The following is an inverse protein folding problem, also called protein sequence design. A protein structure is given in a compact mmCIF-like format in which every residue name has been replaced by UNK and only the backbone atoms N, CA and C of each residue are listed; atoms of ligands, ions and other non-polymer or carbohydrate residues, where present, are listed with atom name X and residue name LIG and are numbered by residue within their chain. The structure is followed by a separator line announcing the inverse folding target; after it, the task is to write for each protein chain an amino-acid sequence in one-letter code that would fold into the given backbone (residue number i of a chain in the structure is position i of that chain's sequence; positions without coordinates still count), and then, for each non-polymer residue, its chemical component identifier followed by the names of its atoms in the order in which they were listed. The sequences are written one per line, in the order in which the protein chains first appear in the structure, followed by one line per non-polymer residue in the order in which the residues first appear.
data_IF_006905584392
#
_entry.id   IF_006905584392
#
_cell.length_a   1.000
_cell.length_b   1.000
_cell.length_c   1.000
_cell.angle_alpha   90.00
_cell.angle_beta   90.00
_cell.angle_gamma   90.00
#
_symmetry.space_group_name_H-M   'P 1'
#
loop_
_entity.id
_entity.type
_entity.pdbx_description
1 polymer ?
#
# COMPACT_ATOMS: atom_id res chain seq x y z
N UNK A 1 2.80 2.72 19.39
CA UNK A 1 3.98 3.66 17.87
C UNK A 1 3.14 2.98 16.70
N UNK A 2 2.53 3.61 15.43
CA UNK A 2 2.27 2.83 14.53
C UNK A 2 3.73 3.56 13.78
N UNK A 3 3.81 2.28 12.78
CA UNK A 3 4.59 2.54 11.95
C UNK A 3 3.42 2.55 10.50
N UNK A 4 3.50 3.81 9.50
CA UNK A 4 2.72 4.23 8.94
C UNK A 4 3.22 3.45 7.77
N UNK A 5 2.57 3.50 6.37
CA UNK A 5 3.40 3.09 5.42
C UNK A 5 2.10 3.51 4.25
N UNK A 6 2.36 3.77 2.92
CA UNK A 6 1.69 3.54 1.88
C UNK A 6 1.43 2.91 0.95
N UNK A 7 0.72 2.07 0.37
CA UNK A 7 1.20 1.20 -0.93
C UNK A 7 0.30 1.41 -2.04
N UNK A 8 1.11 1.19 -2.99
CA UNK A 8 0.72 1.90 -4.29
C UNK A 8 0.73 0.54 -5.00
N UNK A 9 -0.01 0.77 -6.44
CA UNK A 9 0.21 0.23 -7.69
C UNK A 9 0.43 1.22 -8.84
N UNK A 10 1.43 0.19 -9.56
CA UNK A 10 2.18 1.13 -11.10
C UNK A 10 1.36 0.67 -12.25
N UNK A 11 0.37 1.55 -12.68
CA UNK A 11 -0.30 1.21 -14.29
C UNK A 11 0.72 1.01 -14.76
N UNK A 12 0.41 0.48 -16.34
CA UNK A 12 1.16 0.56 -17.66
C UNK A 12 1.27 2.29 -18.06
N UNK A 13 0.03 2.53 -17.72
CA UNK A 13 0.47 4.27 -18.23
C UNK A 13 1.01 5.01 -17.75
N UNK A 14 1.55 4.50 -16.25
CA UNK A 14 2.71 5.67 -15.51
C UNK A 14 1.96 6.44 -14.77
N UNK A 15 -0.05 6.05 -14.27
CA UNK A 15 -0.73 6.36 -13.41
C UNK A 15 -0.21 5.25 -11.88
N UNK A 16 -0.95 5.69 -10.71
CA UNK A 16 -0.58 5.00 -10.00
C UNK A 16 -2.23 4.66 -8.70
N UNK A 17 -2.77 3.58 -8.64
CA UNK A 17 -3.28 3.22 -7.45
C UNK A 17 -2.47 3.33 -6.10
N UNK A 18 -2.90 3.92 -5.34
CA UNK A 18 -2.63 4.39 -3.97
C UNK A 18 -3.34 4.23 -2.78
N UNK A 19 -3.12 3.46 -1.45
CA UNK A 19 -3.47 3.72 -0.28
C UNK A 19 -2.82 3.58 1.06
N UNK A 20 -3.31 3.99 2.04
CA UNK A 20 -2.70 4.39 3.32
C UNK A 20 -2.93 2.97 4.15
N UNK A 21 -1.72 2.60 4.86
CA UNK A 21 -1.71 1.74 5.86
C UNK A 21 -1.23 2.66 7.34
N UNK A 22 -2.39 1.67 7.90
CA UNK A 22 -2.07 2.31 9.26
C UNK A 22 -1.07 1.75 10.72
N UNK A 23 -0.51 0.37 10.52
CA UNK A 23 0.15 -0.80 11.32
C UNK A 23 0.95 -1.33 10.26
N UNK A 24 2.24 -1.43 10.89
CA UNK A 24 3.28 -2.69 10.64
C UNK A 24 4.09 -2.23 9.45
N UNK A 25 3.77 -0.92 8.68
CA UNK A 25 4.29 -1.12 7.52
C UNK A 25 5.88 -1.04 7.47
N UNK A 26 6.67 -1.70 8.64
CA UNK A 26 8.34 -1.65 8.06
C UNK A 26 8.50 -2.96 7.21
N UNK A 27 9.05 -2.89 6.84
CA UNK A 27 9.87 -4.04 5.59
C UNK A 27 9.83 -5.16 5.76
N UNK A 28 10.34 -5.33 7.16
CA UNK A 28 10.23 -6.84 8.14
C UNK A 28 8.87 -7.72 8.17
N UNK A 29 7.69 -6.70 8.17
CA UNK A 29 6.21 -7.06 8.36
C UNK A 29 5.55 -7.03 7.04
N UNK A 30 5.58 -5.33 6.58
CA UNK A 30 4.41 -4.93 5.38
C UNK A 30 5.30 -5.84 4.23
N UNK A 31 6.67 -5.60 3.94
CA UNK A 31 7.50 -5.98 2.60
C UNK A 31 7.00 -7.56 2.60
N UNK A 32 7.10 -8.42 4.17
CA UNK A 32 7.13 -9.83 3.74
C UNK A 32 5.85 -10.12 2.81
N UNK A 33 4.98 -9.52 3.87
CA UNK A 33 3.16 -10.12 3.67
C UNK A 33 3.01 -9.72 1.99
N UNK A 34 3.68 -8.34 1.76
CA UNK A 34 3.42 -7.82 0.31
C UNK A 34 4.03 -9.31 -0.31
N UNK A 35 5.50 -9.19 -0.27
CA UNK A 35 5.67 -10.38 -1.44
C UNK A 35 5.25 -11.66 -1.35
N UNK A 36 4.88 -12.29 -0.25
CA UNK A 36 3.88 -13.70 0.17
C UNK A 36 3.23 -13.55 -0.31
N UNK A 37 1.58 -12.50 -0.23
CA UNK A 37 0.60 -12.89 -0.48
C UNK A 37 0.00 -12.20 -1.63
N UNK A 38 0.27 -11.04 -2.04
CA UNK A 38 0.04 -9.69 -2.93
C UNK A 38 0.90 -9.43 -4.07
N UNK A 39 1.78 -11.02 -4.18
CA UNK A 39 2.53 -11.60 -5.43
C UNK A 39 1.91 -10.98 -6.97
N UNK A 40 0.84 -10.72 -6.99
CA UNK A 40 0.29 -11.00 -8.56
C UNK A 40 -0.71 -9.28 -8.46
N UNK A 41 -1.19 -9.04 -10.02
CA UNK A 41 -1.75 -8.03 -10.31
C UNK A 41 -2.98 -8.13 -9.36
N UNK A 42 -3.48 -9.49 -9.34
CA UNK A 42 -5.15 -9.80 -8.93
C UNK A 42 -5.33 -9.47 -7.51
N UNK A 43 -4.65 -9.89 -6.98
CA UNK A 43 -4.46 -9.88 -5.59
C UNK A 43 -3.52 -8.42 -4.99
N UNK A 44 -3.13 -7.89 -5.59
CA UNK A 44 -2.72 -6.29 -5.07
C UNK A 44 -3.61 -5.39 -5.42
N UNK A 45 -4.53 -5.40 -6.45
CA UNK A 45 -5.88 -4.86 -7.42
C UNK A 45 -6.67 -5.10 -6.21
N UNK A 46 -7.01 -6.11 -6.10
CA UNK A 46 -8.01 -6.36 -4.64
C UNK A 46 -7.72 -5.97 -3.89
N UNK A 47 -6.60 -6.28 -2.73
CA UNK A 47 -6.69 -4.89 -1.55
C UNK A 47 -6.45 -3.84 -1.66
N UNK A 48 -6.04 -3.14 -2.89
CA UNK A 48 -6.18 -1.43 -3.17
C UNK A 48 -7.47 -1.56 -3.07
N UNK A 49 -8.62 -2.02 -3.62
CA UNK A 49 -9.69 -2.00 -3.96
C UNK A 49 -10.71 -2.01 -2.81
N UNK A 50 -10.11 -2.36 -1.45
CA UNK A 50 -10.34 -2.32 -0.20
C UNK A 50 -10.64 -0.98 0.41
N UNK A 51 -9.46 -0.38 0.02
CA UNK A 51 -9.56 1.17 0.40
C UNK A 51 -8.44 1.24 1.29
N UNK A 52 -8.05 2.11 2.28
CA UNK A 52 -7.51 2.24 3.63
C UNK A 52 -7.33 1.03 4.64
N UNK A 53 -6.10 0.93 5.18
CA UNK A 53 -5.95 -0.28 5.76
C UNK A 53 -5.26 0.23 7.23
N UNK A 54 -5.96 -0.61 8.04
CA UNK A 54 -5.67 -0.66 9.50
C UNK A 54 -4.37 -1.16 9.11
N UNK A 55 -4.47 -2.88 8.81
CA UNK A 55 -3.20 -3.99 9.35
C UNK A 55 -3.13 -4.44 7.60
N UNK A 56 -2.03 -5.38 7.53
CA UNK A 56 -2.21 -6.60 6.32
C UNK A 56 -2.20 -7.46 6.80
N UNK A 57 -2.88 -7.83 8.11
CA UNK A 57 -2.59 -8.76 9.07
C UNK A 57 -3.89 -8.75 10.27
N UNK A 58 -4.89 -9.36 10.23
CA UNK A 58 -5.88 -9.71 11.63
C UNK A 58 -5.70 -11.04 11.94
N UNK A 59 -6.80 -11.03 13.26
CA UNK A 59 -7.29 -12.37 13.72
C UNK A 59 -7.45 -13.24 12.82
N UNK A 60 -8.04 -12.99 11.45
CA UNK A 60 -8.73 -13.94 10.78
C UNK A 60 -8.11 -14.13 10.17
N UNK A 61 -6.85 -13.50 9.81
CA UNK A 61 -5.55 -13.84 8.93
C UNK A 61 -5.75 -13.14 7.95
N UNK A 62 -6.16 -12.16 7.30
CA UNK A 62 -6.56 -11.34 6.13
C UNK A 62 -6.35 -9.84 6.54
N UNK A 63 -6.22 -8.87 5.45
CA UNK A 63 -6.23 -7.22 5.55
C UNK A 63 -7.19 -7.00 6.08
N UNK A 64 -7.11 -5.95 7.32
CA UNK A 64 -8.05 -5.29 7.85
C UNK A 64 -8.07 -4.08 7.29
N UNK A 65 -9.43 -3.45 6.65
CA UNK A 65 -9.52 -2.06 6.32
C UNK A 65 -10.11 -1.14 7.49
N UNK A 66 -9.78 -0.28 7.77
CA UNK A 66 -11.07 0.70 8.36
C UNK A 66 -12.52 1.50 7.81
N UNK A 67 -13.01 1.41 9.26
CA UNK A 67 -14.58 1.37 9.07
C UNK A 67 -15.16 2.08 7.96
N UNK A 68 -14.43 3.64 7.77
CA UNK A 68 -14.93 4.31 6.74
C UNK A 68 -13.43 4.53 5.72
N UNK A 69 -13.06 3.59 5.47
CA UNK A 69 -11.83 3.05 4.54
C UNK A 69 -12.06 3.98 3.50
N UNK A 70 -11.36 5.03 2.89
CA UNK A 70 -11.39 5.92 1.82
C UNK A 70 -11.43 4.80 0.47
N UNK A 71 -11.53 5.57 -0.71
CA UNK A 71 -11.13 4.12 -1.98
C UNK A 71 -9.78 4.75 -2.41
N UNK A 72 -9.34 3.62 -2.91
CA UNK A 72 -7.77 4.23 -3.24
C UNK A 72 -8.17 5.25 -3.76
N UNK A 73 -6.94 6.34 -4.09
CA UNK A 73 -6.52 7.43 -5.02
C UNK A 73 -5.99 6.94 -6.27
N UNK A 74 -6.89 8.05 -7.03
CA UNK A 74 -5.83 7.73 -8.30
C UNK A 74 -4.89 8.77 -8.54
N UNK A 75 -3.41 8.43 -9.06
CA UNK A 75 -2.06 9.49 -8.74
C UNK A 75 -1.82 9.30 -10.48
N UNK A 76 -1.57 10.54 -11.17
CA UNK A 76 -0.88 10.85 -12.15
C UNK A 76 0.22 10.40 -12.46
N UNK A 77 1.27 10.24 -11.44
CA UNK A 77 2.87 10.53 -11.61
C UNK A 77 3.14 10.13 -10.07
N UNK A 78 4.61 9.70 -10.23
CA UNK A 78 5.13 9.88 -8.85
C UNK A 78 5.45 11.00 -8.07
N UNK A 79 5.40 12.27 -8.21
CA UNK A 79 5.32 13.40 -7.26
C UNK A 79 4.23 13.47 -6.48
N UNK A 80 3.01 13.44 -7.58
CA UNK A 80 1.70 13.18 -6.37
C UNK A 80 1.66 12.04 -5.50
N UNK A 81 2.91 10.67 -6.04
CA UNK A 81 2.51 9.90 -5.24
C UNK A 81 3.17 10.15 -3.90
N UNK A 82 3.96 10.46 -3.97
CA UNK A 82 5.32 11.38 -2.82
C UNK A 82 4.77 12.28 -2.09
N UNK A 83 4.17 13.27 -2.34
CA UNK A 83 3.40 14.07 -1.59
C UNK A 83 2.02 13.36 -1.03
N UNK A 84 1.03 12.27 -1.71
CA UNK A 84 0.31 11.52 -0.80
C UNK A 84 0.81 10.66 0.28
N UNK A 85 1.74 10.14 -0.14
CA UNK A 85 2.47 9.71 1.25
C UNK A 85 3.20 10.46 2.38
N UNK A 86 3.81 11.57 1.79
CA UNK A 86 4.09 12.52 3.41
C UNK A 86 2.68 12.87 3.94
N UNK A 87 1.97 13.26 3.44
CA UNK A 87 0.21 13.86 3.82
C UNK A 87 0.03 12.95 4.82
N UNK A 88 0.20 11.60 4.42
CA UNK A 88 -0.18 10.22 5.96
C UNK A 88 0.72 10.16 6.48
N UNK A 89 1.72 10.97 6.73
CA UNK A 89 2.64 10.81 7.59
C UNK A 89 3.03 9.36 7.69
N UNK A 90 3.52 8.57 6.47
CA UNK A 90 4.34 7.72 5.83
C UNK A 90 5.43 7.32 6.10
N UNK A 91 6.17 6.35 7.06
CA UNK A 91 7.55 6.17 7.04
C UNK A 91 8.19 5.12 6.11
N UNK A 92 6.97 3.93 5.16
CA UNK A 92 7.72 3.80 3.63
C UNK A 92 6.72 4.01 2.67
N UNK A 93 7.16 3.73 1.53
CA UNK A 93 6.42 3.38 0.62
C UNK A 93 6.57 2.42 0.07
N UNK A 94 5.40 1.59 -0.17
CA UNK A 94 5.13 -0.15 -1.20
C UNK A 94 4.80 0.66 -2.92
N UNK A 95 5.37 -0.08 -4.13
CA UNK A 95 4.84 0.27 -5.01
C UNK A 95 4.97 -1.26 -5.74
N UNK A 96 4.20 -1.53 -6.06
CA UNK A 96 3.85 -3.33 -7.15
C UNK A 96 4.22 -2.10 -8.54
N UNK A 97 5.77 -3.10 -9.29
CA UNK A 97 5.59 -2.43 -10.66
C UNK A 97 6.03 -3.73 -11.21
N UNK A 98 5.91 -4.15 -12.34
CA UNK A 98 6.87 -5.22 -13.07
C UNK A 98 6.46 -6.70 -12.49
N UNK A 99 5.67 -6.99 -11.44
CA UNK A 99 5.32 -8.22 -10.71
C UNK A 99 6.55 -8.26 -9.40
N UNK A 100 6.84 -7.15 -9.57
CA UNK A 100 7.50 -6.73 -8.25
C UNK A 100 7.88 -6.01 -7.16
N UNK A 101 7.41 -6.16 -5.57
CA UNK A 101 7.52 -5.18 -4.72
C UNK A 101 8.82 -4.39 -4.82
N UNK A 102 8.90 -2.83 -4.64
CA UNK A 102 9.59 -1.73 -4.45
C UNK A 102 9.33 -0.93 -2.79
N UNK A 103 10.08 -1.06 -2.42
CA UNK A 103 10.08 -0.55 -0.91
C UNK A 103 11.13 1.08 -0.81
N UNK A 104 10.84 1.94 -0.39
CA UNK A 104 11.30 3.37 -0.16
C UNK A 104 10.81 3.51 1.35
N UNK A 105 12.00 4.09 1.77
CA UNK A 105 11.70 4.97 2.91
C UNK A 105 11.61 6.04 2.89
N UNK A 106 10.60 7.01 3.84
CA UNK A 106 10.51 7.92 3.24
C UNK A 106 11.29 9.18 4.24
#
# INVERSE_FOLDING_TARGET
MSTRATIAFANEDGTFQATYLHYDGYPEHAGVILNQRFNSIENVSALLAGGELRSLTSEAGGPEHLDRARPPKHLCDNRSLLEFARNCDANYLYVFQNQTWHCHKL
#
